data_IF_051538816000
#
_entry.id   IF_051538816000
#
_cell.length_a   1.000
_cell.length_b   1.000
_cell.length_c   1.000
_cell.angle_alpha   90.00
_cell.angle_beta   90.00
_cell.angle_gamma   90.00
#
_symmetry.space_group_name_H-M   'P 1'
#
loop_
_entity.id
_entity.type
_entity.pdbx_description
1 polymer ?
#
# COMPACT_ATOMS: atom_id res chain seq x y z
N UNK A 1 3.73 -16.77 -4.41
CA UNK A 1 4.81 -17.29 -3.54
C UNK A 1 6.22 -16.54 -5.19
N UNK A 2 5.94 -16.88 -6.20
CA UNK A 2 7.12 -16.90 -7.20
C UNK A 2 6.85 -15.30 -7.44
N UNK A 3 6.04 -14.50 -7.43
CA UNK A 3 6.28 -13.01 -7.91
C UNK A 3 6.82 -12.26 -6.58
N UNK A 4 6.65 -12.74 -5.29
CA UNK A 4 7.42 -12.19 -4.05
C UNK A 4 8.87 -12.25 -4.30
N UNK A 5 9.45 -13.96 -4.49
CA UNK A 5 10.84 -14.21 -5.07
C UNK A 5 11.26 -13.76 -5.88
N UNK A 6 10.56 -13.20 -7.47
CA UNK A 6 10.97 -12.49 -8.52
C UNK A 6 11.10 -10.80 -8.39
N UNK A 7 9.96 -9.91 -7.07
CA UNK A 7 10.76 -9.35 -6.54
C UNK A 7 11.64 -8.83 -5.85
N UNK A 8 12.04 -9.88 -5.21
CA UNK A 8 12.80 -10.35 -3.81
C UNK A 8 12.27 -8.98 -2.63
N UNK A 9 11.16 -9.47 -2.58
CA UNK A 9 9.80 -8.49 -1.62
C UNK A 9 10.08 -8.82 -0.12
N UNK A 10 10.41 -10.60 -0.26
CA UNK A 10 10.19 -10.78 1.44
C UNK A 10 10.62 -12.79 1.12
N UNK A 11 11.19 -12.75 2.42
CA UNK A 11 11.68 -14.39 2.46
C UNK A 11 10.78 -15.00 3.23
N UNK A 12 10.95 -16.24 3.05
CA UNK A 12 9.98 -17.47 3.76
C UNK A 12 10.48 -17.97 4.81
N UNK A 13 10.68 -17.70 6.07
CA UNK A 13 11.49 -18.44 7.40
C UNK A 13 10.45 -18.83 7.96
N UNK A 14 10.97 -19.87 9.14
CA UNK A 14 10.50 -20.26 10.23
C UNK A 14 9.31 -19.88 11.39
N UNK A 15 7.94 -19.55 11.70
CA UNK A 15 7.82 -18.66 12.14
C UNK A 15 8.64 -18.57 13.68
N UNK A 16 8.87 -17.47 14.03
CA UNK A 16 9.90 -16.80 14.80
C UNK A 16 8.94 -17.12 16.13
N UNK A 17 8.77 -16.99 17.35
CA UNK A 17 8.62 -17.14 18.67
C UNK A 17 8.42 -15.76 19.25
N UNK A 18 7.44 -15.35 19.69
CA UNK A 18 7.37 -14.30 20.37
C UNK A 18 7.56 -12.82 19.79
N UNK A 19 7.31 -12.59 18.62
CA UNK A 19 6.93 -11.89 17.33
C UNK A 19 5.65 -11.69 17.04
N UNK A 20 5.45 -10.15 16.62
CA UNK A 20 3.87 -9.90 16.20
C UNK A 20 3.83 -10.58 14.75
N UNK A 21 3.27 -11.17 14.43
CA UNK A 21 2.72 -11.75 12.69
C UNK A 21 1.01 -11.14 12.32
N UNK A 22 2.03 -10.58 11.30
CA UNK A 22 0.37 -9.68 10.69
C UNK A 22 -0.24 -10.67 10.32
N UNK A 23 -1.69 -10.94 10.22
CA UNK A 23 -2.35 -11.65 9.26
C UNK A 23 -2.74 -11.62 7.92
N UNK A 24 -2.63 -12.05 6.74
CA UNK A 24 -2.77 -11.75 5.44
C UNK A 24 -4.26 -11.82 5.22
N UNK A 25 -4.72 -11.09 4.16
CA UNK A 25 -6.21 -11.84 3.65
C UNK A 25 -6.15 -11.63 2.51
N UNK A 26 -6.65 -12.46 1.48
CA UNK A 26 -6.71 -12.28 0.17
C UNK A 26 -8.13 -11.95 -1.02
N UNK A 27 -8.07 -10.81 -0.97
CA UNK A 27 -9.41 -10.28 -1.39
C UNK A 27 -9.82 -10.10 -2.79
N UNK A 28 -10.42 -11.48 -3.61
CA UNK A 28 -10.75 -11.71 -5.14
C UNK A 28 -11.80 -10.59 -5.62
N UNK A 29 -11.49 -9.98 -6.68
CA UNK A 29 -12.64 -9.14 -7.16
C UNK A 29 -12.48 -8.89 -8.97
N UNK A 30 -13.79 -9.92 -8.90
CA UNK A 30 -14.35 -9.93 -10.97
C UNK A 30 -14.45 -8.58 -11.18
N UNK A 31 -13.72 -7.93 -12.24
CA UNK A 31 -14.01 -7.01 -13.25
C UNK A 31 -15.05 -7.43 -14.05
N UNK A 32 -16.15 -7.20 -14.53
CA UNK A 32 -17.03 -7.39 -15.65
C UNK A 32 -16.83 -6.12 -16.85
N UNK A 33 -17.14 -6.64 -17.57
CA UNK A 33 -17.25 -5.30 -18.82
C UNK A 33 -19.12 -4.95 -18.78
N UNK A 34 -19.22 -4.57 -19.56
CA UNK A 34 -20.82 -3.62 -20.00
C UNK A 34 -21.87 -5.08 -20.25
N UNK A 35 -21.55 -5.93 -20.37
CA UNK A 35 -21.87 -7.06 -21.15
C UNK A 35 -22.34 -8.44 -20.25
N UNK A 36 -21.44 -8.14 -18.94
CA UNK A 36 -21.60 -9.14 -17.91
C UNK A 36 -20.49 -10.36 -17.96
N UNK A 37 -19.47 -10.12 -18.86
CA UNK A 37 -18.24 -11.06 -19.40
C UNK A 37 -17.85 -10.82 -18.22
N UNK A 38 -16.69 -11.41 -17.90
CA UNK A 38 -15.32 -11.14 -17.50
C UNK A 38 -13.84 -10.70 -17.85
N UNK A 39 -13.80 -9.51 -17.71
CA UNK A 39 -12.96 -8.54 -17.98
C UNK A 39 -12.05 -8.98 -16.92
N UNK A 40 -11.17 -9.02 -16.03
CA UNK A 40 -10.11 -9.08 -15.16
C UNK A 40 -10.73 -9.51 -13.74
N UNK A 41 -9.55 -10.60 -13.28
CA UNK A 41 -9.67 -10.77 -12.23
C UNK A 41 -8.56 -10.23 -11.46
N UNK A 42 -8.67 -9.16 -10.52
CA UNK A 42 -8.19 -9.17 -9.09
C UNK A 42 -7.79 -10.02 -8.36
N UNK A 43 -6.76 -9.72 -7.39
CA UNK A 43 -6.68 -10.10 -5.78
C UNK A 43 -6.33 -9.41 -5.56
N UNK A 44 -6.25 -8.52 -4.22
CA UNK A 44 -5.01 -8.21 -3.74
C UNK A 44 -4.88 -8.97 -2.38
N UNK A 45 -3.67 -8.33 -1.59
CA UNK A 45 -3.08 -8.90 -0.51
C UNK A 45 -3.52 -7.89 0.66
N UNK A 46 -4.01 -8.59 1.75
CA UNK A 46 -4.08 -7.11 2.40
C UNK A 46 -4.00 -7.38 3.78
N UNK A 47 -3.32 -7.28 4.78
CA UNK A 47 -3.31 -6.84 6.15
C UNK A 47 -4.29 -7.07 7.07
N UNK A 48 -4.62 -7.85 7.34
CA UNK A 48 -6.05 -7.82 8.78
C UNK A 48 -6.01 -6.85 9.84
N UNK A 49 -6.49 -5.66 9.55
CA UNK A 49 -6.18 -4.55 10.69
C UNK A 49 -6.97 -4.58 11.94
N UNK A 50 -7.38 -5.60 12.64
CA UNK A 50 -7.97 -6.10 13.45
C UNK A 50 -7.33 -5.97 15.33
N UNK A 51 -5.81 -5.63 14.59
CA UNK A 51 -5.24 -5.37 15.81
C UNK A 51 -4.09 -4.47 15.91
N UNK A 52 -4.68 -2.98 15.42
CA UNK A 52 -4.48 -1.80 15.82
C UNK A 52 -4.56 -1.36 17.29
N UNK A 53 -3.36 -1.32 18.14
CA UNK A 53 -3.94 -0.99 19.49
C UNK A 53 -4.27 0.44 19.66
N UNK A 54 -5.45 1.51 19.81
CA UNK A 54 -5.68 2.18 19.96
C UNK A 54 -4.70 3.01 21.28
N UNK A 55 -3.88 3.96 20.56
CA UNK A 55 -3.29 4.92 21.01
C UNK A 55 -1.58 4.85 20.75
N UNK A 56 -1.55 3.58 19.86
CA UNK A 56 0.10 3.21 19.41
C UNK A 56 0.42 3.69 18.52
N UNK A 57 -0.36 3.05 17.17
CA UNK A 57 -0.50 2.86 16.06
C UNK A 57 -1.13 3.64 15.21
N UNK A 58 -2.22 4.50 15.90
CA UNK A 58 -3.22 5.19 15.66
C UNK A 58 -3.07 6.73 15.08
N UNK A 59 -1.97 7.54 15.98
CA UNK A 59 -1.39 8.80 15.61
C UNK A 59 -0.79 9.25 14.98
N UNK A 60 0.11 8.19 14.19
CA UNK A 60 0.98 8.30 12.53
C UNK A 60 0.09 7.91 11.66
N UNK A 61 -1.34 8.50 11.44
CA UNK A 61 -1.78 8.76 10.72
C UNK A 61 -1.18 10.16 9.77
N UNK A 62 -0.32 9.74 8.82
CA UNK A 62 0.37 10.65 7.76
C UNK A 62 -0.57 11.14 6.98
N UNK A 63 -2.14 11.50 7.03
CA UNK A 63 -2.63 11.93 5.89
C UNK A 63 -2.31 12.88 5.37
N UNK A 64 -1.96 12.45 3.95
CA UNK A 64 -0.98 13.19 2.98
C UNK A 64 -2.14 14.29 2.37
N UNK A 65 -3.26 14.36 2.92
CA UNK A 65 -3.99 15.71 2.62
C UNK A 65 -3.05 17.15 3.36
N UNK A 66 -1.69 16.88 2.37
CA UNK A 66 -0.97 17.94 2.29
C UNK A 66 -2.05 19.34 1.50
N UNK A 67 -2.56 19.79 2.67
CA UNK A 67 -3.14 21.15 2.68
C UNK A 67 -3.56 21.94 1.53
N UNK A 68 -4.89 21.79 0.39
CA UNK A 68 -5.39 22.01 -0.60
C UNK A 68 -5.37 23.66 -0.48
N UNK A 69 -4.90 24.51 0.71
CA UNK A 69 -4.70 26.00 0.78
C UNK A 69 -2.84 25.73 0.45
N UNK A 70 -2.26 25.35 0.55
CA UNK A 70 -0.65 25.08 0.18
C UNK A 70 -0.47 25.12 -1.58
N UNK A 71 -1.04 24.09 -1.89
CA UNK A 71 -1.21 23.94 -3.31
C UNK A 71 -1.83 25.62 -4.02
N UNK A 72 -3.09 25.89 -3.40
CA UNK A 72 -3.78 27.19 -4.27
C UNK A 72 -2.28 28.29 -4.00
N UNK A 73 -1.75 28.49 -2.57
CA UNK A 73 -0.75 29.55 -2.36
C UNK A 73 0.12 29.60 -3.77
N UNK A 74 0.60 28.21 -4.03
CA UNK A 74 1.75 27.95 -4.77
C UNK A 74 1.29 28.21 -6.20
N UNK A 75 0.23 27.68 -6.52
CA UNK A 75 -0.11 28.22 -7.96
C UNK A 75 -0.47 29.29 -8.54
N UNK A 76 -1.07 29.94 -7.34
CA UNK A 76 -1.46 31.61 -7.41
C UNK A 76 0.16 32.12 -7.19
N UNK A 77 1.13 31.82 -6.76
CA UNK A 77 2.45 32.40 -6.63
C UNK A 77 3.13 32.15 -8.34
N UNK A 78 2.82 30.59 -8.58
CA UNK A 78 3.10 30.47 -10.34
C UNK A 78 2.81 31.29 -11.10
N UNK A 79 1.46 31.30 -10.75
CA UNK A 79 0.82 32.38 -11.87
C UNK A 79 1.45 34.10 -11.76
N UNK A 80 1.38 34.64 -10.73
CA UNK A 80 2.21 36.03 -10.71
C UNK A 80 3.23 36.09 -11.13
N UNK A 81 4.52 35.12 -10.79
CA UNK A 81 5.80 34.96 -11.28
C UNK A 81 5.93 34.27 -12.61
N UNK A 82 5.09 34.02 -13.46
CA UNK A 82 5.05 33.42 -14.91
C UNK A 82 5.63 32.31 -15.12
N UNK A 83 5.31 31.25 -13.94
CA UNK A 83 6.22 29.81 -14.10
C UNK A 83 5.13 29.40 -14.65
N UNK A 84 6.07 28.02 -15.14
CA UNK A 84 5.47 26.71 -15.79
C UNK A 84 5.49 25.96 -14.64
N UNK A 85 4.05 25.34 -14.39
CA UNK A 85 4.03 24.26 -13.80
C UNK A 85 3.87 22.54 -14.46
N UNK A 86 4.25 21.99 -13.75
CA UNK A 86 4.28 20.63 -14.00
C UNK A 86 3.55 19.72 -13.02
N UNK A 87 2.48 19.01 -13.12
CA UNK A 87 2.69 17.97 -12.48
C UNK A 87 2.62 16.43 -12.80
N UNK A 88 3.40 15.34 -12.29
CA UNK A 88 4.22 14.20 -12.11
C UNK A 88 3.32 13.79 -11.08
N UNK A 89 2.47 12.70 -11.57
CA UNK A 89 1.58 11.67 -10.93
C UNK A 89 2.65 10.24 -11.15
N UNK A 90 3.18 10.56 -10.04
CA UNK A 90 4.22 8.95 -9.97
C UNK A 90 2.94 7.61 -9.32
N UNK A 91 2.15 7.24 -10.20
CA UNK A 91 1.54 6.39 -9.86
C UNK A 91 2.06 5.04 -9.17
N UNK A 92 3.35 5.13 -8.60
CA UNK A 92 4.10 4.33 -7.74
C UNK A 92 5.36 4.34 -6.48
N UNK A 93 4.82 6.03 -6.36
CA UNK A 93 5.75 6.45 -5.44
C UNK A 93 4.93 6.09 -3.74
N UNK A 94 4.29 5.12 -3.79
CA UNK A 94 4.31 4.66 -2.68
C UNK A 94 5.03 3.48 -2.23
N UNK A 95 6.54 3.86 -1.32
CA UNK A 95 7.12 3.53 -0.03
C UNK A 95 7.85 1.82 -0.78
N UNK A 96 8.47 2.07 -2.15
CA UNK A 96 9.41 0.64 -2.08
C UNK A 96 10.92 0.77 -1.40
N UNK A 97 11.20 1.63 -0.38
CA UNK A 97 11.52 1.95 0.47
C UNK A 97 12.31 0.97 1.47
N UNK A 98 13.20 0.34 1.78
CA UNK A 98 13.34 -0.40 2.57
C UNK A 98 12.87 -0.20 4.29
N UNK A 99 11.91 -0.81 4.17
CA UNK A 99 11.71 -0.77 5.89
C UNK A 99 12.86 -1.04 7.02
N UNK A 100 12.84 -0.05 8.30
CA UNK A 100 13.43 -0.03 9.31
C UNK A 100 13.46 -0.98 10.16
N UNK A 101 12.09 -1.29 10.08
CA UNK A 101 11.57 -2.43 11.12
C UNK A 101 11.31 -3.78 10.08
N UNK A 102 11.67 -5.08 11.26
CA UNK A 102 11.90 -6.15 10.86
C UNK A 102 9.95 -6.60 10.74
N UNK A 103 9.04 -6.98 9.30
CA UNK A 103 7.68 -7.58 9.90
C UNK A 103 7.82 -8.41 9.46
N UNK A 104 6.74 -9.31 10.31
CA UNK A 104 6.77 -10.76 10.15
C UNK A 104 5.38 -10.79 9.31
N UNK A 105 4.99 -11.50 8.13
CA UNK A 105 3.25 -11.86 7.69
C UNK A 105 3.43 -12.78 8.14
N UNK A 106 1.58 -13.43 8.04
CA UNK A 106 1.28 -14.91 7.70
C UNK A 106 1.00 -15.36 6.90
N UNK A 107 1.99 -16.20 5.90
CA UNK A 107 1.33 -17.01 4.72
C UNK A 107 -0.14 -16.83 4.26
N UNK A 108 -0.65 -16.09 3.10
CA UNK A 108 -1.65 -16.66 3.03
C UNK A 108 -2.69 -17.60 2.91
N UNK A 109 -3.49 -18.01 3.25
CA UNK A 109 -4.34 -19.35 3.19
C UNK A 109 -4.32 -19.77 1.66
N UNK A 110 -4.55 -20.49 1.85
CA UNK A 110 -4.36 -21.80 0.21
C UNK A 110 -2.64 -21.53 -0.48
N UNK A 111 -2.12 -21.24 -0.27
CA UNK A 111 -0.17 -21.19 -0.16
C UNK A 111 0.67 -21.44 0.81
N UNK A 112 -0.18 -22.22 1.79
CA UNK A 112 0.62 -23.38 3.02
C UNK A 112 1.38 -24.63 2.38
N UNK A 113 2.27 -24.76 2.50
CA UNK A 113 2.81 -26.23 1.95
C UNK A 113 2.71 -27.07 2.84
#
# INVERSE_FOLDING_TARGET
LNEFERFEVCELVPRPDKVIVITLKLIYKVKLNELGGILKNKVRLVARGYRQEEGIEFEESFALFSRLEAIRIFLAYAAHKNMVVYQMDVKTMFLNGNLREEVYVSQPDGFVD
#
